data_IF_905023936406
#
_entry.id   IF_905023936406
#
_cell.length_a   1.000
_cell.length_b   1.000
_cell.length_c   1.000
_cell.angle_alpha   90.00
_cell.angle_beta   90.00
_cell.angle_gamma   90.00
#
_symmetry.space_group_name_H-M   'P 1'
#
loop_
_entity.id
_entity.type
_entity.pdbx_description
1 polymer ?
#
# COMPACT_ATOMS: atom_id res chain seq x y z
N UNK A 1 -72.04 36.27 7.45
CA UNK A 1 -71.90 35.05 7.68
C UNK A 1 -70.15 35.07 7.20
N UNK A 2 -69.40 34.87 7.85
CA UNK A 2 -67.53 34.99 7.91
C UNK A 2 -67.62 33.55 7.63
N UNK A 3 -67.05 33.36 6.64
CA UNK A 3 -66.30 31.76 5.85
C UNK A 3 -64.60 32.25 5.77
N UNK A 4 -64.61 31.30 7.05
CA UNK A 4 -63.06 31.32 7.28
C UNK A 4 -62.26 30.27 6.75
N UNK A 5 -61.40 30.38 5.27
CA UNK A 5 -60.47 29.62 5.14
C UNK A 5 -59.23 29.20 6.21
N UNK A 6 -59.10 28.31 6.45
CA UNK A 6 -57.85 27.61 6.93
C UNK A 6 -57.16 27.01 5.94
N UNK A 7 -55.67 27.67 5.49
CA UNK A 7 -54.85 27.73 4.94
C UNK A 7 -53.92 26.31 5.85
N UNK A 8 -53.89 24.92 5.18
CA UNK A 8 -53.05 24.56 5.52
C UNK A 8 -51.69 24.20 4.71
N UNK A 9 -50.79 24.44 5.47
CA UNK A 9 -49.15 24.89 5.12
C UNK A 9 -48.69 23.67 4.74
N UNK A 10 -48.63 23.22 3.99
CA UNK A 10 -47.78 22.00 3.50
C UNK A 10 -46.21 21.84 3.76
N UNK A 11 -45.63 21.55 4.97
CA UNK A 11 -44.13 21.37 4.34
C UNK A 11 -43.47 20.28 4.34
N UNK A 12 -43.21 20.82 2.86
CA UNK A 12 -42.35 19.52 2.33
C UNK A 12 -40.83 19.43 2.69
N UNK A 13 -40.57 18.65 3.76
CA UNK A 13 -38.94 18.26 4.09
C UNK A 13 -38.44 17.02 3.24
N UNK A 14 -37.13 18.25 2.43
CA UNK A 14 -36.79 18.11 1.12
C UNK A 14 -35.48 16.99 2.06
N UNK A 15 -35.69 15.92 2.37
CA UNK A 15 -34.25 15.18 2.32
C UNK A 15 -33.53 15.23 1.93
N UNK A 16 -32.09 15.87 2.05
CA UNK A 16 -30.88 15.93 0.87
C UNK A 16 -30.18 14.49 1.21
N UNK A 17 -29.90 13.61 0.42
CA UNK A 17 -29.26 12.24 0.25
C UNK A 17 -27.58 12.94 0.11
N UNK A 18 -27.18 12.96 1.34
CA UNK A 18 -25.42 12.99 1.53
C UNK A 18 -25.12 11.41 0.94
N UNK A 19 -24.72 12.06 -0.27
CA UNK A 19 -23.87 10.84 -1.25
C UNK A 19 -22.49 11.18 -0.59
N UNK A 20 -22.28 9.95 0.19
CA UNK A 20 -20.90 9.66 0.56
C UNK A 20 -19.97 9.05 -0.46
N UNK A 21 -19.21 9.58 -1.57
CA UNK A 21 -18.44 8.85 -1.95
C UNK A 21 -17.17 8.58 -1.55
N UNK A 22 -17.50 7.21 -1.18
CA UNK A 22 -16.07 6.53 -1.05
C UNK A 22 -14.98 6.71 -2.25
N UNK A 23 -13.45 7.56 -2.46
CA UNK A 23 -12.64 7.91 -2.76
C UNK A 23 -12.30 6.46 -2.38
N UNK A 24 -11.67 5.70 -3.31
CA UNK A 24 -10.93 4.66 -3.47
C UNK A 24 -9.30 4.92 -3.96
N UNK A 25 -8.46 5.24 -3.31
CA UNK A 25 -6.93 5.19 -3.37
C UNK A 25 -6.49 4.21 -3.99
N UNK A 26 -6.06 4.19 -5.42
CA UNK A 26 -5.05 3.38 -6.05
C UNK A 26 -3.87 3.37 -5.91
N UNK A 27 -2.66 2.14 -5.40
CA UNK A 27 -1.66 2.25 -5.14
C UNK A 27 -1.05 2.42 -7.00
N UNK A 28 -0.12 3.86 -7.23
CA UNK A 28 0.25 3.85 -8.37
C UNK A 28 1.94 3.35 -8.11
N UNK A 29 2.70 2.62 -9.27
CA UNK A 29 3.80 2.14 -8.64
C UNK A 29 4.79 3.67 -8.92
N UNK A 30 5.95 3.95 -8.33
CA UNK A 30 6.63 5.11 -7.85
C UNK A 30 7.66 5.21 -7.72
N UNK A 31 8.63 5.81 -7.52
CA UNK A 31 9.80 6.04 -6.98
C UNK A 31 10.11 4.84 -6.04
N UNK A 32 10.83 4.02 -5.79
CA UNK A 32 10.93 3.15 -4.34
C UNK A 32 11.92 3.76 -3.71
N UNK A 33 11.80 3.93 -2.48
CA UNK A 33 12.88 4.08 -1.68
C UNK A 33 13.46 3.33 -0.30
N UNK A 34 14.60 2.66 -0.02
CA UNK A 34 15.00 2.22 1.11
C UNK A 34 14.27 2.52 2.15
N UNK A 35 13.90 1.59 3.17
CA UNK A 35 13.57 1.86 4.39
C UNK A 35 14.53 1.10 5.20
N UNK A 36 15.09 0.77 4.81
CA UNK A 36 16.35 -0.08 5.49
C UNK A 36 16.15 -1.69 5.59
N UNK A 37 17.45 -2.34 6.53
CA UNK A 37 17.30 -4.01 6.50
C UNK A 37 16.39 -3.97 7.42
N UNK A 38 15.72 -5.22 7.59
CA UNK A 38 15.10 -5.86 8.60
C UNK A 38 15.43 -6.89 8.85
N UNK A 39 15.22 -8.03 10.02
CA UNK A 39 14.81 -9.61 10.15
C UNK A 39 13.72 -9.47 10.59
N UNK A 40 12.53 -9.27 10.39
CA UNK A 40 11.60 -9.47 10.49
C UNK A 40 10.49 -8.99 9.35
N UNK A 41 9.35 -10.00 8.69
CA UNK A 41 8.32 -9.92 8.17
C UNK A 41 7.12 -9.58 8.39
N UNK A 42 7.10 -9.27 9.84
CA UNK A 42 5.86 -9.26 10.79
C UNK A 42 5.38 -7.70 9.90
N UNK A 43 4.02 -8.04 9.71
CA UNK A 43 2.81 -6.54 9.04
C UNK A 43 2.78 -7.08 7.44
N UNK A 44 3.72 -8.20 7.02
CA UNK A 44 4.02 -8.40 5.66
C UNK A 44 3.02 -10.27 4.88
N UNK A 45 2.85 -9.79 4.16
CA UNK A 45 2.24 -11.07 3.53
C UNK A 45 3.00 -11.08 2.24
N UNK A 46 3.58 -13.06 2.31
CA UNK A 46 3.86 -13.19 1.21
C UNK A 46 3.66 -13.37 0.02
N UNK A 47 3.81 -12.55 -1.14
CA UNK A 47 3.76 -12.63 -2.33
C UNK A 47 3.21 -13.14 -3.62
N UNK A 48 5.06 -13.81 -3.67
CA UNK A 48 5.29 -15.35 -4.32
C UNK A 48 6.73 -15.45 -4.22
N UNK A 49 7.28 -16.54 -4.73
CA UNK A 49 8.61 -16.77 -4.80
C UNK A 49 8.76 -17.28 -6.14
N UNK A 50 9.92 -16.51 -6.80
CA UNK A 50 9.80 -16.74 -7.87
C UNK A 50 11.85 -16.84 -8.43
N UNK A 51 11.92 -17.80 -8.93
CA UNK A 51 12.87 -17.57 -9.83
C UNK A 51 14.06 -16.93 -10.62
N UNK A 52 13.50 -16.09 -10.93
CA UNK A 52 13.71 -14.60 -11.84
C UNK A 52 13.30 -13.35 -10.69
N UNK A 53 13.02 -13.85 -9.57
CA UNK A 53 13.00 -12.16 -8.85
C UNK A 53 13.85 -11.19 -8.95
N UNK A 54 13.10 -9.63 -9.25
CA UNK A 54 13.88 -8.54 -9.09
C UNK A 54 13.01 -7.47 -8.47
N UNK A 55 13.64 -6.59 -8.15
CA UNK A 55 13.03 -5.43 -7.65
C UNK A 55 11.73 -4.99 -8.37
N UNK A 56 11.89 -4.88 -9.72
CA UNK A 56 10.71 -4.17 -10.62
C UNK A 56 9.24 -5.49 -10.26
N UNK A 57 10.35 -6.98 -10.42
CA UNK A 57 8.97 -7.75 -10.42
C UNK A 57 7.86 -7.39 -9.07
N UNK A 58 8.90 -7.59 -8.18
CA UNK A 58 8.17 -7.42 -6.83
C UNK A 58 7.13 -6.33 -6.54
N UNK A 59 7.82 -5.19 -6.91
CA UNK A 59 6.85 -3.65 -6.78
C UNK A 59 5.95 -4.03 -7.63
N UNK A 60 5.72 -4.66 -9.11
CA UNK A 60 4.47 -4.92 -9.61
C UNK A 60 3.64 -5.78 -8.94
N UNK A 61 4.10 -7.02 -8.26
CA UNK A 61 3.02 -7.95 -7.35
C UNK A 61 2.57 -6.93 -6.20
N UNK A 62 3.39 -5.67 -5.47
CA UNK A 62 3.22 -5.38 -4.39
C UNK A 62 1.81 -4.15 -4.63
N UNK A 63 2.03 -3.03 -6.01
CA UNK A 63 1.52 -2.59 -6.35
C UNK A 63 0.14 -3.04 -6.74
N UNK A 64 -0.03 -4.16 -7.65
CA UNK A 64 -1.31 -5.10 -7.56
C UNK A 64 -1.91 -5.26 -6.67
N UNK A 65 -1.21 -5.59 -5.22
CA UNK A 65 -1.89 -5.87 -4.03
C UNK A 65 -2.40 -4.73 -3.63
N UNK A 66 -2.26 -3.52 -4.19
CA UNK A 66 -2.11 -2.09 -3.29
C UNK A 66 -1.57 -1.74 -1.95
N UNK A 67 -0.63 -2.86 -1.86
CA UNK A 67 0.70 -2.28 -1.27
C UNK A 67 1.68 -1.40 -1.04
N UNK A 68 1.66 -0.67 -0.08
CA UNK A 68 3.28 0.58 -0.19
C UNK A 68 4.12 0.01 0.32
N UNK A 69 4.05 -1.17 1.21
CA UNK A 69 5.50 -1.54 1.37
C UNK A 69 5.57 -2.92 0.48
N UNK A 70 7.19 -3.21 -0.16
CA UNK A 70 7.29 -4.77 -0.22
C UNK A 70 8.72 -4.81 0.22
N UNK A 71 9.12 -6.09 0.31
CA UNK A 71 10.16 -6.71 0.86
C UNK A 71 10.52 -7.67 0.13
N UNK A 72 12.08 -8.13 0.03
CA UNK A 72 12.60 -9.00 -1.08
C UNK A 72 13.45 -10.19 0.38
N UNK A 73 13.45 -11.47 0.43
CA UNK A 73 14.01 -12.08 0.98
C UNK A 73 14.86 -13.56 0.19
N UNK A 74 15.69 -14.14 1.02
CA UNK A 74 15.91 -15.38 0.11
C UNK A 74 16.65 -15.19 -0.88
N UNK A 75 16.54 -14.48 -1.95
CA UNK A 75 17.04 -14.46 -3.42
C UNK A 75 15.69 -14.20 -4.02
N UNK A 76 14.51 -14.69 -3.84
CA UNK A 76 13.67 -15.47 -4.35
C UNK A 76 12.37 -14.75 -4.06
N UNK A 77 11.40 -14.58 -2.61
CA UNK A 77 10.48 -14.62 -2.32
C UNK A 77 10.30 -12.86 -2.03
N UNK A 78 9.02 -12.83 -2.68
CA UNK A 78 9.01 -11.09 -2.49
C UNK A 78 7.30 -11.29 -1.38
N UNK A 79 7.43 -9.97 -0.92
CA UNK A 79 6.37 -9.84 0.27
C UNK A 79 6.03 -8.45 0.35
N UNK A 80 4.45 -8.51 0.25
CA UNK A 80 3.90 -7.14 0.43
C UNK A 80 3.21 -6.21 1.68
N UNK A 81 2.89 -5.31 1.89
CA UNK A 81 2.28 -5.06 3.25
C UNK A 81 2.32 -3.01 3.02
N UNK A 82 1.61 -3.03 4.18
CA UNK A 82 0.59 -1.56 4.29
C UNK A 82 1.73 -0.85 5.63
N UNK A 83 2.41 -1.24 6.25
CA UNK A 83 3.21 -0.83 7.34
C UNK A 83 4.42 -1.60 7.64
N UNK A 84 5.83 -1.07 7.56
CA UNK A 84 7.06 -2.03 7.90
C UNK A 84 6.68 -2.01 9.34
N UNK A 85 7.59 -3.82 9.10
CA UNK A 85 7.81 -4.30 10.30
C UNK A 85 8.91 -3.42 11.81
N UNK A 86 8.47 -3.63 12.78
CA UNK A 86 9.12 -3.04 13.56
C UNK A 86 10.24 -2.40 13.96
N UNK A 87 10.66 -1.16 14.50
CA UNK A 87 11.81 -0.83 14.57
C UNK A 87 12.82 -1.10 15.28
N UNK A 88 12.60 -2.19 16.44
CA UNK A 88 13.75 -3.14 16.96
C UNK A 88 14.32 -4.38 16.04
N UNK A 89 13.58 -4.53 14.97
CA UNK A 89 14.18 -5.72 13.61
C UNK A 89 14.61 -5.23 12.59
N UNK A 90 15.46 -3.54 13.14
CA UNK A 90 16.53 -2.91 12.05
C UNK A 90 17.94 -3.58 12.45
N UNK A 91 18.16 -3.46 11.34
CA UNK A 91 19.50 -4.36 10.95
C UNK A 91 19.95 -3.45 10.19
N UNK A 92 21.53 -3.98 10.31
CA UNK A 92 23.16 -3.16 9.47
C UNK A 92 22.30 -3.17 7.95
N UNK A 93 23.09 -2.44 7.07
CA UNK A 93 22.85 -2.89 5.66
C UNK A 93 23.08 -4.23 5.08
N UNK A 94 25.02 -4.33 5.84
CA UNK A 94 25.40 -5.31 5.58
C UNK A 94 24.91 -6.51 5.77
N UNK A 95 23.85 -6.87 6.17
CA UNK A 95 23.35 -8.08 6.90
C UNK A 95 22.38 -8.32 5.37
N UNK A 96 21.60 -7.40 4.58
CA UNK A 96 20.89 -7.24 3.30
C UNK A 96 21.65 -7.42 2.38
N UNK A 97 22.80 -8.90 2.32
CA UNK A 97 24.02 -8.13 0.76
C UNK A 97 23.55 -9.58 -0.17
N UNK A 98 22.39 -10.44 0.01
CA UNK A 98 21.91 -11.55 -0.74
C UNK A 98 21.44 -10.80 -2.49
N UNK A 99 21.85 -11.00 -3.15
CA UNK A 99 21.60 -10.63 -4.74
C UNK A 99 19.95 -11.54 -5.09
N UNK A 100 19.47 -11.01 -5.56
CA UNK A 100 18.13 -11.31 -6.51
C UNK A 100 18.54 -12.53 -7.40
N UNK A 101 18.02 -13.56 -7.81
CA UNK A 101 18.14 -14.61 -8.39
C UNK A 101 18.03 -14.41 -9.83
N UNK A 102 16.98 -13.37 -10.03
CA UNK A 102 16.47 -12.59 -11.38
C UNK A 102 17.63 -11.70 -11.81
N UNK A 103 18.03 -10.78 -11.13
CA UNK A 103 18.75 -9.86 -11.08
C UNK A 103 19.42 -9.91 -10.07
N UNK A 104 21.28 -10.03 -10.45
CA UNK A 104 21.95 -10.12 -9.10
C UNK A 104 22.83 -8.81 -8.89
N UNK A 105 22.14 -7.49 -9.69
CA UNK A 105 22.59 -6.09 -9.35
C UNK A 105 21.60 -5.74 -8.01
N UNK A 106 20.32 -6.62 -8.29
CA UNK A 106 19.52 -6.02 -7.27
C UNK A 106 19.59 -7.00 -5.72
N UNK A 107 19.41 -6.60 -4.51
CA UNK A 107 19.58 -7.21 -3.44
C UNK A 107 17.96 -7.71 -3.11
N UNK A 108 18.17 -9.07 -2.55
CA UNK A 108 16.87 -9.94 -2.67
C UNK A 108 17.20 -10.22 -1.24
N UNK A 109 17.63 -10.00 0.38
CA UNK A 109 17.72 -10.03 1.80
C UNK A 109 17.18 -9.28 2.49
N UNK A 110 16.02 -9.39 2.99
CA UNK A 110 15.33 -8.83 4.26
C UNK A 110 15.31 -7.03 3.59
N UNK A 111 15.16 -6.82 2.67
CA UNK A 111 15.38 -5.17 2.28
C UNK A 111 14.34 -4.78 2.10
N UNK A 112 13.72 -4.44 2.90
CA UNK A 112 12.38 -3.55 2.72
C UNK A 112 12.45 -2.13 2.29
N UNK A 113 11.74 -1.90 1.54
CA UNK A 113 11.52 -0.95 0.59
C UNK A 113 9.83 -0.29 0.80
N UNK A 114 9.96 1.20 1.16
CA UNK A 114 8.81 2.01 1.08
C UNK A 114 8.50 2.32 -0.28
N UNK A 115 7.84 1.89 -1.29
CA UNK A 115 7.07 2.45 -2.23
C UNK A 115 6.30 3.54 -1.91
N UNK A 116 6.91 5.12 -2.26
CA UNK A 116 6.42 6.22 -1.88
C UNK A 116 5.58 6.52 -2.68
N UNK A 117 4.50 6.27 -2.03
CA UNK A 117 2.97 6.87 -2.83
C UNK A 117 3.36 8.26 -3.15
N UNK A 118 3.02 8.51 -4.19
CA UNK A 118 2.77 10.09 -4.91
C UNK A 118 1.35 10.26 -4.69
N UNK A 119 0.96 10.31 -3.36
CA UNK A 119 -0.68 11.05 -3.22
C UNK A 119 -0.42 12.37 -3.41
N UNK A 120 -1.09 12.71 -4.92
CA UNK A 120 -1.31 13.86 -5.14
C UNK A 120 -2.66 13.81 -4.87
N UNK A 121 -3.14 14.55 -3.73
CA UNK A 121 -4.02 15.12 -3.12
C UNK A 121 -4.29 16.33 -3.49
N UNK A 122 -5.71 16.16 -4.65
CA UNK A 122 -6.14 17.28 -5.10
C UNK A 122 -7.18 17.75 -4.02
#
# INVERSE_FOLDING_TARGET
>A
MLSTMRSVATITLALSALSIQTVSATVVAGTVTSAGCFDSSSGLTQADTFNYQSKGHCQELCVKANAVVMAMSNGNECWCGSTLPPKSSVQSDSECSTSCVGYPTDTCKSRLVNMSMNMNLC
#
